data_IF_441463423375
#
_entry.id   IF_441463423375
#
_cell.length_a   1.000
_cell.length_b   1.000
_cell.length_c   1.000
_cell.angle_alpha   90.00
_cell.angle_beta   90.00
_cell.angle_gamma   90.00
#
_symmetry.space_group_name_H-M   'P 1'
#
loop_
_entity.id
_entity.type
_entity.pdbx_description
1 polymer ?
#
# COMPACT_ATOMS: atom_id res chain seq x y z
N UNK A 1 -8.69 2.94 -1.53
CA UNK A 1 -8.28 4.26 -2.62
C UNK A 1 -9.37 4.87 -3.48
N UNK A 2 -9.89 6.19 -3.40
CA UNK A 2 -11.11 6.62 -3.70
C UNK A 2 -11.82 5.68 -4.70
N UNK A 3 -12.91 6.20 -4.84
CA UNK A 3 -14.15 5.38 -5.58
C UNK A 3 -15.16 7.00 -5.79
N UNK A 4 -15.22 6.24 -7.45
CA UNK A 4 -16.52 6.83 -7.86
C UNK A 4 -17.89 6.41 -7.72
N UNK A 5 -18.78 7.41 -7.61
CA UNK A 5 -20.71 7.08 -7.52
C UNK A 5 -20.75 5.74 -7.75
N UNK A 6 -20.21 5.35 -9.38
CA UNK A 6 -20.64 4.23 -10.04
C UNK A 6 -19.06 2.70 -9.36
N UNK A 7 -18.52 2.94 -7.85
CA UNK A 7 -17.77 2.14 -6.96
C UNK A 7 -16.77 2.16 -8.06
N UNK A 8 -16.26 2.42 -8.90
CA UNK A 8 -14.86 2.71 -10.07
C UNK A 8 -13.52 3.03 -8.70
N UNK A 9 -12.48 2.44 -8.83
CA UNK A 9 -11.34 3.20 -8.77
C UNK A 9 -10.82 3.92 -9.49
N UNK A 10 -10.40 5.50 -8.47
CA UNK A 10 -9.56 6.52 -8.70
C UNK A 10 -8.30 7.11 -8.26
N UNK A 11 -7.75 7.41 -8.94
CA UNK A 11 -5.96 7.83 -8.46
C UNK A 11 -6.58 8.81 -7.62
N UNK A 12 -6.48 8.83 -5.94
CA UNK A 12 -6.72 9.89 -4.76
C UNK A 12 -5.74 10.91 -5.20
N UNK A 13 -4.81 10.67 -5.47
CA UNK A 13 -3.66 11.88 -5.81
C UNK A 13 -4.35 12.98 -6.46
N UNK A 14 -5.03 12.39 -8.18
CA UNK A 14 -5.42 12.87 -8.74
C UNK A 14 -7.02 13.90 -8.73
N UNK A 15 -7.24 13.36 -7.80
CA UNK A 15 -8.73 13.66 -7.33
C UNK A 15 -8.81 15.08 -6.21
N UNK A 16 -7.37 14.91 -5.82
CA UNK A 16 -6.78 15.82 -4.31
C UNK A 16 -6.45 17.43 -5.25
N UNK A 17 -5.57 16.51 -5.98
CA UNK A 17 -5.28 17.90 -7.10
C UNK A 17 -6.45 18.78 -7.98
N UNK A 18 -7.78 18.08 -8.29
CA UNK A 18 -8.88 18.57 -8.51
C UNK A 18 -9.56 19.59 -7.36
N UNK A 19 -9.14 19.63 -6.36
CA UNK A 19 -9.83 20.29 -4.87
C UNK A 19 -10.94 19.12 -4.29
N UNK A 20 -10.88 18.44 -4.48
CA UNK A 20 -12.05 17.24 -3.82
C UNK A 20 -11.52 16.86 -2.24
N UNK A 21 -12.07 17.15 -1.48
CA UNK A 21 -12.03 16.92 -0.38
C UNK A 21 -11.73 15.34 -0.13
N UNK A 22 -11.14 14.74 0.79
CA UNK A 22 -11.56 13.63 1.02
C UNK A 22 -12.23 13.34 2.53
N UNK A 23 -13.01 12.48 2.32
CA UNK A 23 -13.89 12.18 3.63
C UNK A 23 -13.07 12.28 4.75
N UNK A 24 -13.83 12.90 5.99
CA UNK A 24 -13.82 12.90 7.35
C UNK A 24 -13.25 11.55 7.87
N UNK A 25 -12.10 10.90 8.06
CA UNK A 25 -11.64 9.31 8.22
C UNK A 25 -11.10 9.62 9.90
N UNK A 26 -11.47 9.05 10.91
CA UNK A 26 -10.76 9.00 11.80
C UNK A 26 -9.44 9.40 12.02
N UNK A 27 -8.80 10.41 13.12
CA UNK A 27 -7.11 10.33 12.86
C UNK A 27 -7.08 8.77 13.10
N UNK A 28 -5.88 8.09 12.69
CA UNK A 28 -5.07 7.19 12.81
C UNK A 28 -5.49 5.99 12.48
N UNK A 29 -6.85 6.09 11.71
CA UNK A 29 -7.20 4.97 10.70
C UNK A 29 -6.83 4.40 9.62
N UNK A 30 -5.81 5.19 8.91
CA UNK A 30 -4.97 4.81 7.86
C UNK A 30 -3.43 4.21 8.40
N UNK A 31 -3.11 2.72 8.11
CA UNK A 31 -1.80 2.64 8.93
C UNK A 31 -1.77 1.09 7.72
N UNK A 32 -0.66 1.51 7.43
CA UNK A 32 0.71 0.13 6.77
C UNK A 32 1.80 -0.09 8.06
N UNK A 33 1.96 -1.21 8.25
CA UNK A 33 2.85 -2.47 9.21
C UNK A 33 3.37 -2.84 8.56
N UNK A 34 4.72 -2.83 8.54
CA UNK A 34 5.21 -4.06 7.86
C UNK A 34 6.97 -4.28 8.66
N UNK A 35 7.16 -5.58 7.85
CA UNK A 35 8.81 -5.69 8.47
C UNK A 35 9.33 -6.49 7.24
N UNK A 36 10.60 -5.96 7.45
CA UNK A 36 11.68 -6.57 6.44
C UNK A 36 12.45 -7.14 7.03
N UNK A 37 12.49 -8.49 6.89
CA UNK A 37 13.29 -9.57 6.80
C UNK A 37 14.71 -9.42 6.16
N UNK A 38 15.77 -10.25 7.07
CA UNK A 38 16.98 -10.34 6.02
C UNK A 38 17.86 -11.38 7.05
N UNK A 39 18.63 -11.83 6.26
CA UNK A 39 19.58 -12.80 7.01
C UNK A 39 21.09 -11.91 6.65
N UNK A 40 21.15 -10.85 6.24
CA UNK A 40 22.29 -10.58 6.29
C UNK A 40 23.05 -9.78 7.62
N UNK A 41 24.11 -9.51 8.51
CA UNK A 41 24.85 -9.57 9.42
C UNK A 41 24.64 -8.23 9.40
N UNK A 42 23.79 -7.36 10.29
CA UNK A 42 23.50 -5.79 10.44
C UNK A 42 23.56 -5.01 11.76
N UNK A 43 24.08 -4.26 12.14
CA UNK A 43 24.03 -3.20 13.41
C UNK A 43 22.33 -3.15 13.77
N UNK A 44 22.30 -2.50 14.66
CA UNK A 44 20.96 -2.02 15.11
C UNK A 44 20.79 -0.61 14.66
N UNK A 45 22.03 0.28 13.78
CA UNK A 45 21.62 1.23 13.09
C UNK A 45 21.26 1.12 11.74
N UNK A 46 21.91 0.02 11.03
CA UNK A 46 21.56 -0.33 9.88
C UNK A 46 20.61 -0.76 9.94
N UNK A 47 19.88 -1.95 10.50
CA UNK A 47 18.35 -2.32 11.00
C UNK A 47 17.55 -1.06 10.65
N UNK A 48 17.54 0.05 11.15
CA UNK A 48 17.04 1.20 11.58
C UNK A 48 17.10 2.15 10.47
N UNK A 49 18.21 1.76 9.32
CA UNK A 49 18.11 2.95 8.26
C UNK A 49 17.45 1.79 7.23
N UNK A 50 17.29 0.51 7.41
CA UNK A 50 16.98 -0.52 6.13
C UNK A 50 15.35 0.01 6.44
N UNK A 51 14.60 -0.11 7.38
CA UNK A 51 13.14 -0.15 7.45
C UNK A 51 12.85 1.38 7.07
N UNK A 52 13.70 2.43 7.36
CA UNK A 52 13.83 3.78 6.52
C UNK A 52 13.94 3.86 5.52
N UNK A 53 14.36 3.06 4.64
CA UNK A 53 14.25 2.44 3.06
C UNK A 53 13.46 2.04 2.40
N UNK A 54 12.76 0.70 2.97
CA UNK A 54 11.24 0.51 3.23
C UNK A 54 10.24 1.71 2.54
N UNK A 55 9.98 2.64 3.48
CA UNK A 55 9.35 3.81 3.13
C UNK A 55 9.77 4.11 1.45
N UNK A 56 10.34 4.15 1.52
CA UNK A 56 10.62 4.19 -0.74
C UNK A 56 9.57 3.44 -1.20
N UNK A 57 9.84 1.85 -1.04
CA UNK A 57 8.87 1.31 -1.09
C UNK A 57 7.15 1.82 -1.15
N UNK A 58 6.57 1.86 0.50
CA UNK A 58 5.36 2.18 0.30
C UNK A 58 4.64 3.27 -0.73
N UNK A 59 5.95 4.42 -0.50
CA UNK A 59 5.89 5.58 -1.70
C UNK A 59 5.75 5.50 -3.13
N UNK A 60 6.55 4.52 -3.30
CA UNK A 60 6.10 3.37 -4.81
C UNK A 60 4.09 2.95 -5.19
N UNK A 61 4.17 2.30 -3.87
CA UNK A 61 2.69 1.50 -3.89
C UNK A 61 1.27 2.36 -3.69
N UNK A 62 1.99 3.38 -2.98
CA UNK A 62 0.63 3.93 -2.25
C UNK A 62 0.28 5.05 -2.40
N UNK A 63 -0.28 5.90 -3.17
CA UNK A 63 -0.63 7.42 -3.44
C UNK A 63 -1.82 8.02 -3.14
N UNK A 64 -2.21 9.26 -2.15
CA UNK A 64 -0.97 9.62 -1.31
C UNK A 64 -0.35 8.46 0.11
N UNK A 65 1.30 8.50 0.29
CA UNK A 65 1.36 7.97 1.57
C UNK A 65 2.27 8.59 2.30
N UNK A 66 2.38 8.40 3.60
CA UNK A 66 2.89 9.46 4.93
C UNK A 66 2.33 11.33 4.89
N UNK A 67 0.46 11.01 4.71
CA UNK A 67 0.20 11.89 5.10
C UNK A 67 -0.19 12.16 6.59
N UNK A 68 -0.66 13.28 7.03
CA UNK A 68 -0.71 13.57 8.69
C UNK A 68 -1.74 12.79 9.11
N UNK A 69 -2.76 12.05 8.39
CA UNK A 69 -3.25 10.88 8.90
C UNK A 69 -2.96 9.64 9.21
N UNK A 70 -1.89 9.20 8.27
CA UNK A 70 -1.14 7.70 8.52
C UNK A 70 -0.58 7.84 9.10
N UNK A 71 -0.47 6.11 10.17
CA UNK A 71 0.68 5.54 11.34
C UNK A 71 1.43 4.78 10.34
N UNK A 72 1.90 4.86 9.20
CA UNK A 72 2.65 4.08 8.62
C UNK A 72 4.09 3.76 9.56
N UNK A 73 4.60 2.29 9.82
CA UNK A 73 5.16 2.36 10.46
C UNK A 73 6.15 0.68 9.98
N UNK A 74 7.24 0.97 9.63
CA UNK A 74 8.55 -0.54 9.21
C UNK A 74 9.33 -0.81 9.76
N UNK A 75 9.66 -2.05 10.31
CA UNK A 75 10.50 -2.66 10.89
C UNK A 75 11.49 -3.54 10.45
N UNK A 76 12.63 -3.74 10.33
CA UNK A 76 13.81 -4.38 9.98
C UNK A 76 14.35 -5.45 11.22
N UNK A 77 14.40 -6.82 10.32
CA UNK A 77 14.94 -8.06 11.10
C UNK A 77 15.84 -8.21 10.53
N UNK A 78 17.04 -8.15 11.54
CA UNK A 78 18.31 -9.28 10.85
C UNK A 78 19.02 -10.46 11.87
N UNK A 79 18.97 -11.71 10.86
CA UNK A 79 19.91 -12.74 11.58
C UNK A 79 20.88 -12.78 11.94
N UNK A 80 21.91 -11.69 10.56
CA UNK A 80 22.93 -12.34 10.66
C UNK A 80 24.39 -13.67 10.22
N UNK A 81 22.98 -14.46 9.67
CA UNK A 81 23.29 -15.97 9.03
C UNK A 81 23.98 -15.73 7.80
N UNK A 82 24.17 -14.82 7.01
CA UNK A 82 25.16 -14.93 5.91
C UNK A 82 26.34 -14.01 6.01
N UNK A 83 26.47 -14.29 4.13
CA UNK A 83 27.69 -13.24 3.88
C UNK A 83 26.94 -11.58 4.09
N UNK A 84 27.77 -10.62 4.10
CA UNK A 84 27.24 -8.64 4.31
C UNK A 84 27.45 -8.64 3.12
N UNK A 85 26.05 -8.15 2.57
CA UNK A 85 25.92 -7.89 1.00
C UNK A 85 26.24 -6.07 1.05
N UNK A 86 26.60 -5.38 0.14
CA UNK A 86 26.51 -4.19 0.31
C UNK A 86 25.48 -3.03 0.69
N UNK A 87 25.73 -2.43 1.62
CA UNK A 87 24.67 -1.99 2.29
C UNK A 87 23.37 -1.12 1.52
N UNK A 88 24.22 -0.57 0.36
CA UNK A 88 23.09 0.07 -0.27
C UNK A 88 22.23 -0.64 -0.90
N UNK A 89 22.83 -1.74 -1.85
CA UNK A 89 21.76 -2.94 -2.20
C UNK A 89 20.95 -3.29 -2.07
N UNK A 90 21.70 -3.35 -0.37
CA UNK A 90 20.30 -4.23 0.09
C UNK A 90 19.23 -2.87 0.68
N UNK A 91 19.80 -1.62 0.71
CA UNK A 91 18.92 -1.36 1.01
C UNK A 91 17.50 -0.52 -0.16
N UNK A 92 18.12 -0.98 -1.25
CA UNK A 92 17.64 -0.69 -2.74
C UNK A 92 16.48 -1.85 -3.13
N UNK A 93 17.29 -3.09 -2.18
CA UNK A 93 16.06 -4.64 -2.31
C UNK A 93 15.26 -4.18 -1.14
N UNK A 94 15.41 -3.24 -0.74
CA UNK A 94 14.39 -3.50 0.91
C UNK A 94 13.28 -2.45 0.33
N UNK A 95 13.24 -1.36 -0.38
CA UNK A 95 12.25 -0.63 -0.72
C UNK A 95 11.86 -1.25 -2.74
N UNK A 96 12.45 -1.98 -2.81
CA UNK A 96 11.36 -2.88 -3.88
C UNK A 96 10.80 -3.99 -3.70
N UNK A 97 11.07 -4.69 -2.63
CA UNK A 97 10.52 -5.54 -1.65
C UNK A 97 9.39 -5.16 -0.86
N UNK A 98 9.20 -4.13 -0.38
CA UNK A 98 8.08 -3.76 0.45
C UNK A 98 7.16 -3.02 -1.08
N UNK A 99 7.21 -2.14 -2.01
CA UNK A 99 6.83 -2.03 -3.31
C UNK A 99 5.57 -2.90 -3.85
N UNK A 100 6.47 -4.20 -3.79
CA UNK A 100 5.84 -5.62 -4.56
C UNK A 100 5.07 -6.21 -2.94
N UNK A 101 5.38 -5.93 -2.13
CA UNK A 101 4.65 -6.74 -0.93
C UNK A 101 3.36 -6.25 -1.03
N UNK A 102 2.98 -4.21 -1.44
CA UNK A 102 2.24 -3.88 -1.35
C UNK A 102 0.81 -4.23 -2.40
N UNK A 103 1.75 -4.46 -3.32
CA UNK A 103 0.93 -4.85 -4.16
C UNK A 103 0.27 -6.19 -4.36
N UNK A 104 1.23 -6.46 -4.13
CA UNK A 104 0.82 -8.54 -3.69
C UNK A 104 -0.68 -8.66 -2.46
N UNK A 105 -0.35 -7.91 -1.84
CA UNK A 105 -1.37 -8.03 -0.69
C UNK A 105 -2.48 -7.37 -0.76
N UNK A 106 -2.48 -6.78 -2.14
CA UNK A 106 -3.93 -5.95 -2.62
C UNK A 106 -4.92 -6.94 -3.99
N UNK A 107 -3.93 -7.31 -4.26
CA UNK A 107 -4.27 -8.53 -5.50
C UNK A 107 -4.63 -9.64 -4.59
N UNK A 108 -3.37 -10.27 -3.04
CA UNK A 108 -4.69 -11.46 -2.58
C UNK A 108 -5.46 -11.35 -2.00
N UNK A 109 -5.78 -10.02 -1.46
CA UNK A 109 -6.82 -9.89 -0.68
C UNK A 109 -8.19 -10.02 -1.14
N UNK A 110 -9.71 -10.56 -0.43
CA UNK A 110 -10.45 -11.11 -0.87
C UNK A 110 -11.67 -10.14 -0.19
N UNK A 111 -12.80 -9.74 -0.43
CA UNK A 111 -13.91 -9.19 -0.32
C UNK A 111 -14.56 -9.81 1.01
N UNK A 112 -14.42 -9.31 2.09
CA UNK A 112 -15.41 -9.40 3.50
C UNK A 112 -16.23 -9.44 3.65
N UNK A 113 -17.57 -9.98 4.53
CA UNK A 113 -18.29 -9.47 5.05
C UNK A 113 -18.42 -9.63 6.68
N UNK A 114 -18.32 -8.76 7.65
CA UNK A 114 -18.17 -8.56 8.97
C UNK A 114 -19.06 -7.85 9.61
N UNK A 115 -19.86 -8.36 10.61
CA UNK A 115 -20.56 -7.36 11.10
C UNK A 115 -21.66 -6.82 10.58
N UNK A 116 -22.46 -7.01 9.17
CA UNK A 116 -23.17 -6.41 8.02
C UNK A 116 -22.15 -4.94 7.30
N UNK A 117 -20.95 -5.24 8.40
CA UNK A 117 -20.21 -4.03 7.12
C UNK A 117 -19.56 -5.03 5.39
N UNK A 118 -19.59 -4.19 4.54
CA UNK A 118 -18.84 -5.24 3.66
C UNK A 118 -17.36 -4.37 3.25
N UNK A 119 -16.53 -5.33 3.06
CA UNK A 119 -15.12 -4.80 2.38
C UNK A 119 -14.81 -4.94 1.29
N UNK A 120 -14.92 -4.84 0.00
CA UNK A 120 -14.74 -5.21 -0.88
C UNK A 120 -13.60 -5.32 -1.32
N UNK A 121 -13.05 -6.42 -2.03
CA UNK A 121 -11.16 -6.55 -2.30
C UNK A 121 -11.19 -5.36 -3.99
N UNK A 122 -9.96 -4.88 -4.19
CA UNK A 122 -10.15 -4.29 -5.46
C UNK A 122 -10.13 -5.57 -6.43
N UNK A 123 -9.84 -6.11 -6.33
CA UNK A 123 -10.02 -7.43 -7.88
C UNK A 123 -11.80 -8.07 -7.91
N UNK A 124 -12.62 -7.43 -6.94
CA UNK A 124 -13.69 -7.42 -7.08
C UNK A 124 -14.32 -6.33 -7.72
N UNK A 125 -13.89 -5.36 -7.63
CA UNK A 125 -14.19 -3.90 -7.92
C UNK A 125 -14.43 -3.64 -9.45
N UNK A 126 -12.96 -4.46 -9.56
CA UNK A 126 -12.53 -4.25 -11.28
C UNK A 126 -13.33 -5.20 -12.45
N UNK A 127 -13.26 -6.31 -11.31
CA UNK A 127 -14.61 -7.17 -12.20
C UNK A 127 -16.20 -6.86 -12.73
N UNK A 128 -16.22 -6.10 -11.57
CA UNK A 128 -17.49 -5.67 -11.81
C UNK A 128 -17.63 -4.29 -12.44
N UNK A 129 -16.57 -3.52 -12.44
CA UNK A 129 -16.34 -2.56 -13.53
C UNK A 129 -16.54 -2.86 -14.58
N UNK A 130 -15.60 -3.72 -15.10
CA UNK A 130 -16.00 -4.48 -16.07
C UNK A 130 -17.00 -5.42 -16.75
N UNK A 131 -17.72 -6.14 -16.18
CA UNK A 131 -19.03 -6.42 -16.23
C UNK A 131 -19.86 -5.41 -16.97
N UNK A 132 -19.83 -4.11 -15.94
CA UNK A 132 -21.14 -2.97 -16.19
C UNK A 132 -20.72 -2.49 -17.55
N UNK A 133 -19.40 -2.20 -18.09
CA UNK A 133 -18.77 -1.82 -19.42
C UNK A 133 -19.52 -2.91 -20.47
N UNK A 134 -18.99 -4.11 -20.86
CA UNK A 134 -19.92 -5.26 -21.41
C UNK A 134 -21.09 -4.90 -21.51
N UNK A 135 -22.06 -4.72 -20.39
CA UNK A 135 -23.50 -4.74 -20.39
C UNK A 135 -24.02 -3.21 -20.87
N UNK A 136 -23.24 -2.45 -21.45
CA UNK A 136 -23.53 -1.18 -22.42
C UNK A 136 -24.13 0.14 -21.35
N UNK A 137 -23.86 -0.01 -20.37
CA UNK A 137 -23.56 0.63 -18.87
C UNK A 137 -22.80 1.87 -19.53
N UNK A 138 -23.32 3.26 -20.22
CA UNK A 138 -22.63 4.59 -20.20
C UNK A 138 -22.53 5.00 -18.49
N UNK A 139 -21.82 4.77 -18.24
CA UNK A 139 -21.53 5.86 -17.04
C UNK A 139 -21.29 6.74 -17.60
N UNK A 140 -22.39 7.84 -16.95
CA UNK A 140 -22.04 9.53 -17.41
C UNK A 140 -21.11 10.05 -16.11
N UNK A 141 -20.39 11.05 -16.87
CA UNK A 141 -19.23 11.69 -16.36
C UNK A 141 -19.73 12.56 -15.10
#
# INVERSE_FOLDING_TARGET
>A
GARSADGRLHGSVARALAGERPLSLLSGTQTTIGVIATDAPLTKAQCQRLAGAGHDGLARAIRPVHTMSDGDTLFALATGQTRALDFNVLCSMAGEAVARACVNAVQAARSLSVAGVQLPAAIDIEAAGARLERAGGRVQP
#
